data_IF_680820612801
#
_entry.id   IF_680820612801
#
_cell.length_a   1.000
_cell.length_b   1.000
_cell.length_c   1.000
_cell.angle_alpha   90.00
_cell.angle_beta   90.00
_cell.angle_gamma   90.00
#
_symmetry.space_group_name_H-M   'P 1'
#
loop_
_entity.id
_entity.type
_entity.pdbx_description
1 polymer ?
#
# COMPACT_ATOMS: atom_id res chain seq x y z
N UNK A 1 -10.07 3.10 36.95
CA UNK A 1 -9.61 1.76 36.88
C UNK A 1 -8.70 1.42 35.87
N UNK A 2 -7.48 1.33 36.08
CA UNK A 2 -6.46 1.33 34.89
C UNK A 2 -6.43 -0.03 34.27
N UNK A 3 -7.19 -0.57 33.55
CA UNK A 3 -6.80 -2.08 32.63
C UNK A 3 -5.07 -2.35 31.97
N UNK A 4 -4.34 -2.91 32.92
CA UNK A 4 -2.73 -3.00 32.45
C UNK A 4 -2.93 -4.03 31.30
N UNK A 5 -2.42 -4.00 30.02
CA UNK A 5 -2.52 -4.46 28.72
C UNK A 5 -1.28 -5.25 29.23
N UNK A 6 -0.86 -6.63 28.94
CA UNK A 6 -0.51 -7.96 29.14
C UNK A 6 0.59 -7.86 27.85
N UNK A 7 1.54 -7.29 27.73
CA UNK A 7 2.89 -7.52 26.85
C UNK A 7 3.27 -9.28 27.10
N UNK A 8 2.71 -9.75 26.31
CA UNK A 8 3.80 -10.99 26.04
C UNK A 8 4.93 -11.44 25.22
N UNK A 9 6.33 -11.11 25.85
CA UNK A 9 7.34 -11.27 25.14
C UNK A 9 7.52 -12.89 24.73
N UNK A 10 8.02 -13.20 23.47
CA UNK A 10 8.59 -14.44 23.70
C UNK A 10 9.39 -14.60 23.14
N UNK A 11 10.77 -15.07 23.83
CA UNK A 11 12.28 -15.31 23.79
C UNK A 11 11.97 -16.77 23.25
N UNK A 12 12.56 -16.66 21.77
CA UNK A 12 13.02 -17.76 20.87
C UNK A 12 14.13 -17.90 21.16
N UNK A 13 14.51 -18.97 21.57
CA UNK A 13 15.91 -20.17 22.19
C UNK A 13 16.52 -19.98 20.52
N UNK A 14 17.47 -19.57 20.11
CA UNK A 14 18.57 -19.71 18.78
C UNK A 14 19.60 -21.51 19.71
N UNK A 15 18.98 -22.56 18.73
CA UNK A 15 20.11 -23.45 18.41
C UNK A 15 20.80 -23.57 17.59
N UNK A 16 21.88 -23.46 17.55
CA UNK A 16 23.29 -23.78 16.34
C UNK A 16 23.34 -25.08 16.45
N UNK A 17 23.48 -25.74 15.78
CA UNK A 17 23.90 -27.27 15.19
C UNK A 17 24.61 -27.47 14.17
N UNK A 18 26.29 -27.33 14.00
CA UNK A 18 27.28 -27.30 12.96
C UNK A 18 27.33 -28.79 12.34
N UNK A 19 26.93 -28.82 11.76
CA UNK A 19 27.99 -30.80 11.01
C UNK A 19 27.66 -31.22 9.56
N UNK A 20 28.25 -31.55 9.00
CA UNK A 20 28.23 -32.55 8.16
C UNK A 20 27.89 -32.52 6.71
N UNK A 21 28.85 -32.52 5.68
CA UNK A 21 29.00 -32.56 4.25
C UNK A 21 28.72 -34.26 4.21
N UNK A 22 27.77 -34.13 3.21
CA UNK A 22 27.69 -35.67 2.57
C UNK A 22 26.95 -35.37 0.91
N UNK A 23 27.98 -35.08 -0.08
CA UNK A 23 27.57 -35.52 -1.68
C UNK A 23 26.50 -36.14 -1.61
N UNK A 24 25.24 -36.20 -2.45
CA UNK A 24 24.44 -36.95 -3.15
C UNK A 24 23.88 -36.17 -4.37
N UNK A 25 24.47 -37.22 -5.63
CA UNK A 25 24.27 -37.02 -7.11
C UNK A 25 22.90 -36.47 -7.04
N UNK A 26 22.68 -35.72 -8.09
CA UNK A 26 21.56 -34.94 -8.96
C UNK A 26 20.79 -35.96 -9.68
N UNK A 27 19.55 -36.64 -9.14
CA UNK A 27 18.83 -37.00 -10.10
C UNK A 27 17.74 -35.48 -10.51
N UNK A 28 17.57 -35.43 -11.58
CA UNK A 28 16.90 -34.78 -12.84
C UNK A 28 15.33 -35.30 -11.96
N UNK A 29 14.53 -34.79 -11.66
CA UNK A 29 13.17 -35.04 -11.76
C UNK A 29 12.29 -33.68 -12.41
N UNK A 30 12.15 -34.25 -13.86
CA UNK A 30 11.52 -33.55 -14.78
C UNK A 30 10.02 -32.96 -14.04
N UNK A 31 9.28 -32.14 -13.10
CA UNK A 31 8.34 -32.02 -12.89
C UNK A 31 7.19 -31.52 -14.79
N UNK A 32 6.25 -32.35 -14.42
CA UNK A 32 5.34 -32.45 -15.26
C UNK A 32 4.82 -31.51 -15.40
N UNK A 33 4.43 -30.65 -16.87
CA UNK A 33 3.80 -29.28 -17.17
C UNK A 33 2.58 -29.52 -17.48
N UNK A 34 1.77 -29.25 -17.02
CA UNK A 34 0.32 -29.46 -17.53
C UNK A 34 -0.48 -27.87 -18.20
N UNK A 35 -0.02 -28.13 -19.66
CA UNK A 35 -1.01 -27.20 -20.55
C UNK A 35 -1.35 -26.03 -20.42
N UNK A 36 -0.09 -25.04 -20.99
CA UNK A 36 -0.22 -23.60 -21.46
C UNK A 36 -0.50 -23.30 -22.76
N UNK A 37 -1.90 -22.64 -22.51
CA UNK A 37 -2.48 -22.22 -23.95
C UNK A 37 -1.44 -21.36 -24.75
N UNK A 38 -0.82 -22.11 -25.32
CA UNK A 38 -0.17 -21.53 -26.15
C UNK A 38 -0.46 -20.52 -27.50
N UNK A 39 0.16 -19.15 -27.35
CA UNK A 39 -0.24 -18.27 -28.14
C UNK A 39 1.19 -17.23 -28.14
N UNK A 40 2.49 -17.41 -28.78
CA UNK A 40 3.57 -16.79 -29.47
C UNK A 40 4.34 -16.50 -28.15
N UNK A 41 5.21 -17.87 -27.69
CA UNK A 41 6.61 -17.67 -27.44
C UNK A 41 7.47 -16.50 -27.66
N UNK A 42 7.70 -15.30 -27.44
CA UNK A 42 8.81 -14.69 -26.53
C UNK A 42 9.50 -14.80 -25.52
N UNK A 43 10.52 -15.59 -25.95
CA UNK A 43 11.62 -16.02 -24.58
C UNK A 43 11.69 -15.08 -23.74
N UNK A 44 11.01 -13.59 -23.77
CA UNK A 44 11.49 -12.82 -22.55
C UNK A 44 10.36 -11.95 -22.71
N UNK A 45 9.23 -12.72 -22.41
CA UNK A 45 7.83 -11.76 -21.69
C UNK A 45 7.44 -13.10 -20.45
N UNK A 46 6.45 -12.03 -19.91
CA UNK A 46 6.09 -13.20 -18.63
C UNK A 46 4.52 -13.28 -19.13
N UNK A 47 4.32 -13.88 -18.81
CA UNK A 47 2.55 -15.03 -19.36
C UNK A 47 1.72 -13.99 -18.39
N UNK A 48 0.56 -13.95 -19.01
CA UNK A 48 -0.55 -13.14 -18.72
C UNK A 48 -1.94 -14.25 -17.00
N UNK A 49 -1.18 -15.30 -16.88
CA UNK A 49 -2.20 -16.20 -15.99
C UNK A 49 -0.86 -17.30 -15.88
N UNK A 50 -0.64 -17.66 -14.79
CA UNK A 50 -0.09 -19.36 -13.89
C UNK A 50 -0.74 -19.63 -13.27
N UNK A 51 -0.98 -21.08 -13.80
CA UNK A 51 -1.45 -22.29 -12.90
C UNK A 51 -0.46 -23.22 -12.84
N UNK A 52 -0.41 -23.79 -11.67
CA UNK A 52 0.25 -24.78 -11.61
C UNK A 52 -0.24 -25.51 -10.05
N UNK A 53 -0.08 -26.52 -9.56
CA UNK A 53 0.11 -27.28 -8.67
C UNK A 53 0.98 -28.21 -7.91
N UNK A 54 1.63 -27.87 -6.99
CA UNK A 54 2.65 -29.17 -6.34
C UNK A 54 2.63 -30.42 -6.50
N UNK A 55 3.36 -31.31 -6.56
CA UNK A 55 3.05 -32.91 -6.55
C UNK A 55 2.23 -33.28 -5.18
N UNK A 56 2.61 -32.55 -4.35
CA UNK A 56 1.73 -32.74 -2.86
C UNK A 56 0.38 -32.93 -3.05
N UNK A 57 -0.28 -31.26 -3.60
CA UNK A 57 -1.76 -31.08 -3.60
C UNK A 57 -1.60 -29.57 -2.83
N UNK A 58 -0.20 -29.45 -1.69
CA UNK A 58 -0.14 -28.47 -1.06
C UNK A 58 -0.56 -26.70 -1.39
N UNK A 59 0.38 -26.88 -2.15
CA UNK A 59 0.46 -25.35 -2.61
C UNK A 59 0.11 -25.52 -3.91
N UNK A 60 -1.37 -24.43 -4.46
CA UNK A 60 -1.65 -24.41 -5.90
C UNK A 60 -1.53 -22.53 -6.36
N UNK A 61 -1.20 -22.68 -7.42
CA UNK A 61 -1.14 -21.29 -7.78
C UNK A 61 -2.44 -21.34 -9.10
N UNK A 62 -3.10 -20.21 -8.99
CA UNK A 62 -4.17 -19.81 -9.71
C UNK A 62 -4.24 -18.75 -10.01
N UNK A 63 -3.55 -17.45 -10.56
CA UNK A 63 -3.73 -16.79 -10.55
C UNK A 63 -3.32 -15.66 -11.92
N UNK A 64 -3.74 -14.14 -11.89
CA UNK A 64 -3.30 -13.63 -12.66
C UNK A 64 -1.99 -12.80 -12.34
N UNK A 65 -1.51 -12.72 -13.51
CA UNK A 65 0.18 -12.02 -13.23
C UNK A 65 -0.30 -10.28 -13.56
N UNK A 66 -0.37 -9.52 -12.43
CA UNK A 66 -0.34 -8.04 -12.75
C UNK A 66 1.07 -7.52 -13.15
N UNK A 67 1.20 -7.03 -14.45
CA UNK A 67 2.33 -6.68 -15.01
C UNK A 67 1.82 -5.40 -15.80
N UNK A 68 3.07 -4.27 -15.34
CA UNK A 68 2.67 -2.96 -16.31
C UNK A 68 2.69 -3.29 -17.53
N UNK A 69 1.77 -2.33 -18.03
CA UNK A 69 1.04 -2.42 -19.89
C UNK A 69 2.35 -1.58 -20.47
N UNK A 70 3.11 -1.38 -19.92
CA UNK A 70 4.80 -0.33 -20.25
C UNK A 70 5.73 -1.51 -20.59
N UNK A 71 5.39 -2.68 -20.23
CA UNK A 71 7.15 -3.40 -19.39
C UNK A 71 7.06 -4.68 -21.34
N UNK A 72 7.65 -4.41 -22.00
CA UNK A 72 8.19 -5.17 -22.93
C UNK A 72 9.30 -6.17 -22.78
N UNK A 73 8.89 -7.76 -22.77
CA UNK A 73 9.89 -8.45 -21.86
C UNK A 73 10.12 -8.19 -20.17
N UNK A 74 11.51 -8.43 -19.81
CA UNK A 74 11.60 -8.88 -18.55
C UNK A 74 12.60 -8.25 -18.54
N UNK A 75 12.83 -6.69 -19.05
CA UNK A 75 14.12 -5.82 -18.61
C UNK A 75 13.62 -4.66 -18.04
N UNK A 76 13.56 -4.05 -17.21
CA UNK A 76 13.40 -2.66 -16.26
C UNK A 76 14.83 -1.90 -16.72
N UNK A 77 14.45 -0.41 -16.26
CA UNK A 77 15.47 0.06 -16.28
C UNK A 77 15.95 0.19 -14.28
N UNK A 78 16.75 0.59 -14.74
CA UNK A 78 17.56 0.66 -12.86
C UNK A 78 16.98 1.76 -12.31
N UNK A 79 16.89 1.87 -11.29
CA UNK A 79 16.43 3.24 -10.72
C UNK A 79 17.10 3.61 -9.38
N UNK A 80 17.08 4.68 -9.00
CA UNK A 80 17.52 4.27 -7.34
C UNK A 80 16.35 5.99 -6.74
N UNK A 81 16.06 5.48 -5.15
CA UNK A 81 15.77 6.63 -4.43
C UNK A 81 16.35 8.03 -3.84
N UNK A 82 15.87 8.85 -4.67
CA UNK A 82 17.27 10.57 -4.10
C UNK A 82 16.54 10.54 -2.63
N UNK A 83 15.37 10.43 -2.26
CA UNK A 83 14.66 10.77 -0.88
C UNK A 83 13.18 10.56 -0.99
N UNK A 84 12.55 11.14 0.34
CA UNK A 84 10.72 11.74 -0.13
C UNK A 84 10.99 12.93 -1.33
N UNK A 85 9.96 12.92 -1.91
CA UNK A 85 9.76 14.25 -3.00
C UNK A 85 9.27 15.26 -1.99
N UNK A 86 10.33 16.38 -2.39
CA UNK A 86 10.11 17.88 -1.46
C UNK A 86 8.98 18.40 -1.98
N UNK A 87 8.27 19.62 -1.21
CA UNK A 87 7.67 20.45 -1.67
C UNK A 87 7.72 21.66 -1.19
N UNK A 88 6.68 22.35 -1.52
CA UNK A 88 6.23 23.79 -0.92
C UNK A 88 5.91 24.44 0.11
N UNK A 89 6.32 23.69 1.30
CA UNK A 89 5.73 24.65 2.61
C UNK A 89 4.89 25.69 2.75
N UNK A 90 5.47 26.74 1.81
CA UNK A 90 5.02 27.72 2.29
C UNK A 90 3.61 28.13 1.33
N UNK A 91 3.74 27.73 0.08
CA UNK A 91 2.37 27.20 -0.47
C UNK A 91 2.00 26.48 0.11
N UNK A 92 1.81 25.62 0.89
CA UNK A 92 0.80 24.74 1.66
C UNK A 92 0.21 25.99 2.77
N UNK A 93 0.95 26.26 3.85
CA UNK A 93 0.75 27.55 4.68
C UNK A 93 -0.42 28.19 3.91
N UNK A 94 0.36 28.74 2.93
CA UNK A 94 -0.90 30.10 2.22
C UNK A 94 -2.22 29.74 1.88
N UNK A 95 -2.05 28.12 1.07
CA UNK A 95 -3.69 27.79 0.85
C UNK A 95 -4.28 27.17 1.99
N UNK A 96 -4.03 26.73 3.27
CA UNK A 96 -4.78 26.34 3.99
C UNK A 96 -4.60 27.06 5.56
N UNK A 97 -3.55 27.75 5.70
CA UNK A 97 -3.65 28.65 6.94
C UNK A 97 -3.64 30.08 6.86
N UNK A 98 -3.38 30.44 5.90
CA UNK A 98 -3.68 32.03 5.74
C UNK A 98 -4.94 33.13 6.13
N UNK A 99 -4.96 34.08 6.66
CA UNK A 99 -5.92 34.43 7.37
C UNK A 99 -6.60 33.62 8.79
N UNK A 100 -6.90 32.42 8.66
CA UNK A 100 -6.63 31.76 9.80
C UNK A 100 -6.24 32.36 11.42
N UNK A 101 -6.89 32.25 11.91
CA UNK A 101 -6.35 32.61 13.65
C UNK A 101 -5.85 31.24 14.20
N UNK A 102 -4.52 31.26 14.87
CA UNK A 102 -3.76 30.19 15.35
C UNK A 102 -3.74 29.86 16.75
N UNK A 103 -4.80 28.81 17.53
CA UNK A 103 -5.27 28.29 18.24
C UNK A 103 -4.19 28.25 19.48
N UNK A 104 -3.29 26.60 18.25
CA UNK A 104 -2.36 26.24 19.06
C UNK A 104 -1.10 25.85 17.58
N UNK A 105 0.45 26.55 18.33
CA UNK A 105 1.10 26.34 17.49
C UNK A 105 2.25 24.98 18.33
N UNK A 106 2.57 24.12 17.77
CA UNK A 106 3.57 23.36 18.26
C UNK A 106 4.67 23.63 16.97
N UNK A 107 6.26 23.48 17.26
CA UNK A 107 7.14 23.98 16.13
C UNK A 107 8.54 23.14 17.03
N UNK A 108 8.93 22.52 16.42
CA UNK A 108 10.18 21.06 16.94
C UNK A 108 10.92 20.69 15.63
N UNK A 109 12.15 20.29 16.03
CA UNK A 109 13.11 19.57 14.88
C UNK A 109 13.04 18.18 15.51
N UNK A 110 12.79 17.03 13.98
CA UNK A 110 12.62 15.86 14.49
C UNK A 110 13.30 15.52 13.09
N UNK A 111 14.40 14.73 13.68
CA UNK A 111 14.98 13.98 12.90
C UNK A 111 15.82 14.19 11.97
N UNK A 112 16.28 15.43 12.01
CA UNK A 112 16.69 17.42 11.26
C UNK A 112 15.72 17.50 10.04
N UNK A 113 14.48 17.88 10.31
CA UNK A 113 13.37 17.90 9.77
C UNK A 113 12.47 18.72 10.37
N UNK A 114 12.07 20.38 9.95
CA UNK A 114 11.62 21.12 10.62
C UNK A 114 9.86 20.79 10.69
N UNK A 115 9.41 20.42 11.93
CA UNK A 115 8.09 19.92 12.19
C UNK A 115 7.14 21.14 12.36
N UNK A 116 5.77 21.43 11.82
CA UNK A 116 5.19 22.52 11.99
C UNK A 116 3.88 21.89 12.42
N UNK A 117 2.97 22.04 13.46
CA UNK A 117 1.75 21.50 13.70
C UNK A 117 0.78 22.57 14.04
N UNK A 118 0.02 22.71 13.39
CA UNK A 118 -0.67 24.08 13.71
C UNK A 118 -2.14 23.53 13.98
N UNK A 119 -3.32 24.22 15.19
CA UNK A 119 -4.53 24.15 15.18
C UNK A 119 -5.22 25.22 15.39
N UNK A 120 -5.90 25.20 14.70
CA UNK A 120 -6.53 26.83 13.92
C UNK A 120 -8.03 27.09 15.24
N UNK A 121 -7.92 28.21 15.43
CA UNK A 121 -9.46 28.69 16.29
C UNK A 121 -10.73 28.05 15.57
N UNK A 122 -10.99 27.50 14.45
CA UNK A 122 -11.99 27.62 13.75
C UNK A 122 -12.21 25.63 13.82
N UNK A 123 -11.56 25.35 14.74
CA UNK A 123 -11.14 23.58 14.80
C UNK A 123 -10.61 22.38 13.10
N UNK A 124 -9.92 23.64 11.96
CA UNK A 124 -9.03 22.64 11.17
C UNK A 124 -7.46 22.87 11.92
N UNK A 125 -7.30 22.02 11.24
CA UNK A 125 -5.53 21.57 11.77
C UNK A 125 -4.04 21.49 10.09
N UNK A 126 -3.26 22.04 10.50
CA UNK A 126 -2.45 21.69 9.55
C UNK A 126 -1.02 21.19 10.24
N UNK A 127 -0.53 20.08 9.61
CA UNK A 127 0.73 19.00 10.15
C UNK A 127 2.13 19.47 8.72
N UNK A 128 2.89 19.79 8.94
CA UNK A 128 3.78 20.19 7.92
C UNK A 128 4.90 19.59 8.47
N UNK A 129 5.68 18.85 7.52
CA UNK A 129 7.42 17.95 7.58
C UNK A 129 7.87 17.56 7.19
N UNK A 130 8.34 16.40 6.26
CA UNK A 130 8.75 15.89 5.00
C UNK A 130 7.07 15.26 4.70
N UNK A 131 6.00 15.55 5.21
CA UNK A 131 3.96 14.80 5.40
C UNK A 131 3.46 16.47 5.18
N UNK A 132 2.30 16.27 4.41
CA UNK A 132 1.46 17.15 4.45
C UNK A 132 0.06 16.71 5.33
N UNK A 133 -0.60 16.82 6.20
CA UNK A 133 -1.16 16.36 6.37
C UNK A 133 -2.63 17.41 7.01
N UNK A 134 -3.60 17.70 6.27
CA UNK A 134 -4.87 19.00 6.47
C UNK A 134 -6.09 17.92 7.04
N UNK A 135 -6.88 18.82 8.07
CA UNK A 135 -8.40 18.47 8.06
C UNK A 135 -8.79 19.32 8.32
N UNK A 136 -10.04 19.89 7.57
CA UNK A 136 -10.72 20.63 7.63
C UNK A 136 -11.82 21.13 9.09
N UNK A 137 -12.23 21.82 9.54
CA UNK A 137 -13.83 21.53 10.60
C UNK A 137 -14.13 20.33 10.86
N UNK A 138 -14.81 19.98 9.67
CA UNK A 138 -15.50 18.66 9.64
C UNK A 138 -14.74 17.30 9.33
N UNK A 139 -13.68 17.32 9.28
CA UNK A 139 -12.87 16.24 8.68
C UNK A 139 -12.65 15.13 9.84
N UNK A 140 -13.22 15.58 11.18
CA UNK A 140 -13.24 14.42 12.31
C UNK A 140 -14.11 13.79 11.80
N UNK A 141 -15.21 13.67 11.30
CA UNK A 141 -16.55 12.65 10.95
C UNK A 141 -15.76 12.09 10.20
N UNK A 142 -15.40 11.99 9.32
CA UNK A 142 -15.12 11.00 7.96
C UNK A 142 -13.51 10.37 8.87
N UNK A 143 -12.69 11.27 9.90
CA UNK A 143 -11.75 9.92 9.91
C UNK A 143 -12.70 9.23 11.92
N UNK A 144 -13.43 9.96 12.43
CA UNK A 144 -14.56 9.10 13.40
C UNK A 144 -15.07 7.70 12.60
N UNK A 145 -15.27 8.02 11.97
CA UNK A 145 -16.16 6.63 11.20
C UNK A 145 -14.76 5.95 10.34
N UNK A 146 -13.53 6.20 10.17
CA UNK A 146 -12.59 5.26 9.47
C UNK A 146 -12.85 4.99 8.53
N UNK A 147 -13.40 5.87 7.48
CA UNK A 147 -13.69 5.43 6.12
C UNK A 147 -12.65 5.28 5.29
N UNK A 148 -11.49 5.43 5.48
CA UNK A 148 -9.97 4.99 4.78
C UNK A 148 -10.23 3.37 5.26
N UNK A 149 -10.39 3.06 5.55
CA UNK A 149 -10.25 1.15 6.00
C UNK A 149 -10.55 0.29 4.96
N UNK A 150 -9.48 -0.74 4.60
CA UNK A 150 -10.05 -1.43 3.76
C UNK A 150 -11.19 -2.52 3.83
N UNK A 151 -12.21 -2.57 4.64
CA UNK A 151 -12.83 -3.53 5.23
C UNK A 151 -14.00 -2.69 5.02
N UNK A 152 -14.25 -1.64 4.73
CA UNK A 152 -15.19 -0.67 4.91
C UNK A 152 -15.53 -0.74 2.71
N UNK A 153 -14.57 -0.63 1.81
CA UNK A 153 -15.11 -0.43 0.87
C UNK A 153 -15.77 -1.20 0.05
N UNK A 154 -16.42 -2.20 0.31
CA UNK A 154 -17.47 -3.00 -0.06
C UNK A 154 -19.11 -2.16 0.71
N UNK A 155 -18.93 -1.45 1.79
CA UNK A 155 -19.69 -1.16 1.89
C UNK A 155 -20.14 0.20 1.29
N UNK A 156 -19.22 1.06 0.55
CA UNK A 156 -19.20 2.52 -0.54
C UNK A 156 -19.41 2.14 -1.70
N UNK A 157 -18.85 0.83 -1.95
CA UNK A 157 -18.53 0.52 -3.71
C UNK A 157 -20.08 0.93 -4.20
N UNK A 158 -21.37 0.46 -3.74
CA UNK A 158 -22.22 0.28 -4.56
C UNK A 158 -23.31 2.07 -4.03
N UNK A 159 -22.59 2.80 -3.09
CA UNK A 159 -23.37 4.64 -3.05
C UNK A 159 -22.67 5.17 -4.22
N UNK A 160 -23.57 6.51 -4.41
CA UNK A 160 -23.24 7.62 -5.27
C UNK A 160 -23.79 8.56 -4.51
N UNK A 161 -23.09 9.81 -5.28
CA UNK A 161 -23.37 10.88 -4.23
C UNK A 161 -23.35 11.83 -5.49
N UNK A 162 -23.78 13.40 -5.47
CA UNK A 162 -23.97 14.29 -6.31
C UNK A 162 -22.59 14.67 -7.00
N UNK A 163 -21.88 14.43 -6.44
CA UNK A 163 -20.24 15.07 -7.07
C UNK A 163 -19.62 14.53 -8.16
N UNK A 164 -18.93 15.20 -9.05
CA UNK A 164 -18.70 14.52 -10.32
C UNK A 164 -16.63 14.31 -9.93
N UNK A 165 -16.31 12.63 -9.80
CA UNK A 165 -15.70 12.42 -9.21
C UNK A 165 -14.14 12.56 -9.88
N UNK A 166 -14.33 12.92 -10.86
CA UNK A 166 -12.98 13.16 -11.88
C UNK A 166 -12.57 14.86 -11.45
N UNK A 167 -13.78 15.87 -11.50
CA UNK A 167 -13.37 16.78 -10.81
C UNK A 167 -12.78 16.67 -9.88
N UNK A 168 -13.50 16.10 -8.81
CA UNK A 168 -12.66 15.91 -7.34
C UNK A 168 -11.21 15.48 -7.14
N UNK A 169 -10.97 14.73 -7.87
CA UNK A 169 -9.64 14.07 -8.40
C UNK A 169 -8.57 15.52 -9.21
N UNK A 170 -9.44 15.87 -9.93
CA UNK A 170 -8.09 17.02 -11.09
C UNK A 170 -8.30 18.12 -10.46
N UNK A 171 -8.87 18.92 -8.72
CA UNK A 171 -8.93 19.99 -8.15
C UNK A 171 -7.96 19.18 -6.65
N UNK A 172 -8.03 18.04 -6.23
CA UNK A 172 -6.99 17.42 -5.87
C UNK A 172 -4.82 17.46 -6.68
N UNK A 173 -5.12 16.54 -7.66
CA UNK A 173 -3.78 17.67 -8.41
C UNK A 173 -3.35 18.30 -8.69
N UNK A 174 -4.64 19.60 -9.18
CA UNK A 174 -4.07 20.92 -8.96
C UNK A 174 -3.38 21.60 -7.54
N UNK A 175 -4.17 21.09 -6.37
CA UNK A 175 -3.30 21.73 -4.81
C UNK A 175 -2.40 21.16 -5.53
N UNK A 176 -1.82 19.84 -5.57
CA UNK A 176 -0.71 18.68 -4.82
C UNK A 176 0.02 19.52 -6.26
N UNK A 177 0.14 19.72 -7.21
CA UNK A 177 1.37 20.59 -8.47
C UNK A 177 0.99 21.59 -7.76
N UNK A 178 0.31 22.80 -7.28
CA UNK A 178 0.30 24.18 -7.01
C UNK A 178 1.39 23.87 -5.56
N UNK A 179 1.74 22.81 -4.72
CA UNK A 179 2.32 23.04 -3.45
C UNK A 179 4.01 22.24 -4.41
N UNK A 180 4.26 21.70 -5.53
CA UNK A 180 5.11 21.51 -6.11
C UNK A 180 5.09 19.78 -6.08
N UNK A 181 4.37 18.95 -5.60
CA UNK A 181 4.08 17.86 -6.11
C UNK A 181 3.76 17.12 -7.63
N UNK A 182 4.70 16.45 -8.73
CA UNK A 182 4.00 16.19 -9.83
C UNK A 182 3.23 15.08 -9.54
N UNK A 183 2.71 14.94 -10.26
CA UNK A 183 0.81 13.99 -9.98
C UNK A 183 1.21 12.98 -11.41
N UNK A 184 2.14 13.36 -12.09
CA UNK A 184 1.79 12.32 -13.40
C UNK A 184 2.14 10.69 -13.40
N UNK A 185 2.76 10.29 -12.18
CA UNK A 185 3.35 9.12 -11.73
C UNK A 185 2.19 8.65 -10.55
N UNK A 186 1.36 9.12 -9.95
CA UNK A 186 0.10 8.83 -9.13
C UNK A 186 -0.78 8.33 -10.15
N UNK A 187 -1.07 7.45 -9.58
CA UNK A 187 -2.29 6.47 -9.95
C UNK A 187 -3.93 6.90 -9.29
N UNK A 188 -4.61 8.06 -9.33
CA UNK A 188 -5.52 8.08 -8.54
C UNK A 188 -6.82 7.32 -8.35
N UNK A 189 -7.39 6.98 -7.20
CA UNK A 189 -9.04 6.08 -7.49
C UNK A 189 -9.70 6.46 -6.52
N UNK A 190 -10.95 6.25 -6.73
CA UNK A 190 -11.68 7.05 -5.37
C UNK A 190 -12.67 6.23 -5.38
N UNK A 191 -13.16 6.00 -4.26
CA UNK A 191 -15.07 5.57 -3.75
C UNK A 191 -15.71 6.34 -3.21
N UNK A 192 -17.01 6.56 -3.29
CA UNK A 192 -17.95 7.53 -2.97
C UNK A 192 -18.43 7.45 -1.45
N UNK A 193 -18.98 8.47 -0.79
CA UNK A 193 -18.91 8.11 0.77
C UNK A 193 -20.55 9.02 0.83
N UNK A 194 -21.55 7.85 0.62
CA UNK A 194 -22.69 8.42 0.72
C UNK A 194 -23.43 8.64 2.10
N UNK A 195 -24.59 9.37 1.98
CA UNK A 195 -24.63 9.31 3.18
C UNK A 195 -25.65 8.18 3.98
N UNK A 196 -26.22 6.72 3.22
CA UNK A 196 -26.79 5.84 3.82
C UNK A 196 -25.45 4.85 3.85
N UNK A 197 -24.60 4.88 3.26
CA UNK A 197 -23.34 3.78 3.75
C UNK A 197 -22.60 4.78 4.95
N UNK A 198 -22.10 5.41 5.00
CA UNK A 198 -22.00 6.46 6.38
C UNK A 198 -22.49 6.16 7.25
N UNK A 199 -24.27 6.38 7.63
CA UNK A 199 -24.51 6.03 8.77
C UNK A 199 -25.02 4.52 8.65
N UNK A 200 -24.51 3.71 7.99
CA UNK A 200 -24.60 2.26 8.15
C UNK A 200 -23.46 1.78 9.21
N UNK A 201 -21.99 2.37 8.26
CA UNK A 201 -20.52 2.07 8.86
C UNK A 201 -20.59 2.52 10.58
N UNK A 202 -21.36 4.19 10.60
CA UNK A 202 -21.27 4.59 12.31
C UNK A 202 -22.77 3.50 12.89
N UNK A 203 -23.75 3.23 12.64
CA UNK A 203 -24.51 2.60 13.33
C UNK A 203 -23.30 1.00 13.65
N UNK A 204 -23.34 0.45 12.67
CA UNK A 204 -22.60 -0.90 13.12
C UNK A 204 -21.08 -0.46 13.78
N UNK A 205 -20.33 0.87 13.80
CA UNK A 205 -19.16 1.11 14.65
C UNK A 205 -19.50 1.28 15.83
N UNK A 206 -21.08 1.59 16.46
CA UNK A 206 -21.69 2.25 17.95
C UNK A 206 -22.14 0.90 18.16
N UNK A 207 -22.64 -0.34 17.31
CA UNK A 207 -22.86 -1.22 18.09
C UNK A 207 -21.53 -2.45 18.29
N UNK A 208 -20.46 -2.17 17.32
CA UNK A 208 -19.41 -2.71 18.03
C UNK A 208 -18.71 -2.21 19.17
N UNK A 209 -19.16 -1.23 19.52
CA UNK A 209 -18.64 0.01 20.63
C UNK A 209 -16.59 0.53 20.42
N UNK A 210 -16.82 0.69 19.14
CA UNK A 210 -15.94 1.50 18.40
C UNK A 210 -16.33 3.04 18.46
N UNK A 211 -17.18 3.41 18.18
CA UNK A 211 -17.92 4.59 18.81
C UNK A 211 -18.57 4.93 19.73
N UNK A 212 -19.10 6.30 20.62
CA UNK A 212 -19.68 6.49 21.44
C UNK A 212 -20.97 7.62 21.29
N UNK A 213 -21.86 6.15 21.60
CA UNK A 213 -22.95 7.34 21.26
C UNK A 213 -23.25 9.15 21.36
N UNK A 214 -23.78 9.80 20.97
CA UNK A 214 -23.86 11.21 21.16
C UNK A 214 -22.13 12.11 21.02
N UNK A 215 -21.10 11.46 20.90
CA UNK A 215 -19.73 11.82 20.46
C UNK A 215 -19.93 12.16 18.89
N UNK A 216 -20.34 11.36 18.00
CA UNK A 216 -20.39 11.38 16.74
C UNK A 216 -21.46 11.49 16.13
N UNK A 217 -21.22 12.74 15.18
CA UNK A 217 -22.93 13.52 14.53
C UNK A 217 -22.94 12.18 13.24
N UNK A 218 -24.28 12.81 13.54
CA UNK A 218 -25.04 11.41 12.20
C UNK A 218 -24.73 12.10 10.61
N UNK A 219 -24.61 11.70 10.05
CA UNK A 219 -24.28 11.98 8.70
C UNK A 219 -25.41 12.64 7.86
N UNK A 220 -25.18 14.00 6.82
CA UNK A 220 -25.93 14.33 6.32
C UNK A 220 -25.76 14.35 5.26
N UNK A 221 -26.82 14.57 4.04
CA UNK A 221 -26.26 15.17 2.74
C UNK A 221 -25.53 16.15 2.44
N UNK A 222 -25.22 16.83 3.22
CA UNK A 222 -24.33 18.04 2.89
C UNK A 222 -23.18 17.36 3.37
N UNK A 223 -23.02 15.90 3.85
CA UNK A 223 -21.34 15.75 4.46
C UNK A 223 -21.15 14.24 2.93
N UNK A 224 -21.98 14.08 2.20
CA UNK A 224 -21.43 13.27 1.15
C UNK A 224 -20.23 14.17 0.52
N UNK A 225 -19.41 12.70 -0.08
CA UNK A 225 -17.99 13.70 -0.35
C UNK A 225 -17.59 11.88 -1.06
N UNK A 226 -16.05 12.12 -1.34
CA UNK A 226 -15.37 10.86 -2.25
C UNK A 226 -13.62 10.99 -1.31
N UNK A 227 -13.75 9.62 -1.09
CA UNK A 227 -12.58 9.44 -0.42
C UNK A 227 -11.85 9.02 -1.54
N UNK A 228 -10.54 9.97 -2.05
CA UNK A 228 -9.84 9.92 -2.95
C UNK A 228 -8.49 9.22 -2.58
N UNK A 229 -8.13 8.41 -3.52
CA UNK A 229 -6.53 7.77 -2.80
C UNK A 229 -5.10 7.97 -3.86
N UNK A 230 -4.26 7.75 -3.96
CA UNK A 230 -3.44 7.42 -4.96
C UNK A 230 -2.26 6.90 -4.45
N UNK A 231 -1.46 5.88 -5.58
CA UNK A 231 -0.48 4.94 -5.31
C UNK A 231 0.73 5.67 -6.16
N UNK A 232 1.50 5.99 -5.73
CA UNK A 232 2.90 5.99 -6.91
C UNK A 232 3.31 5.06 -7.53
N UNK A 233 3.66 5.32 -9.07
CA UNK A 233 4.34 4.29 -9.49
C UNK A 233 5.87 4.92 -10.15
N UNK A 234 6.61 4.36 -10.77
CA UNK A 234 7.84 4.44 -10.74
C UNK A 234 8.40 4.05 -12.32
N UNK A 235 8.16 4.58 -13.13
CA UNK A 235 8.64 3.77 -14.96
C UNK A 235 7.30 3.36 -15.14
N UNK A 236 5.82 3.49 -14.40
CA UNK A 236 4.73 2.81 -15.25
C UNK A 236 4.98 1.32 -13.91
N UNK A 237 5.93 1.06 -12.80
CA UNK A 237 5.68 -0.04 -12.35
C UNK A 237 5.09 0.25 -10.65
N UNK A 238 4.01 0.00 -10.18
CA UNK A 238 3.48 0.13 -9.39
C UNK A 238 4.23 0.26 -7.82
N UNK A 239 4.75 1.12 -7.24
CA UNK A 239 5.73 0.91 -5.83
C UNK A 239 4.91 0.74 -4.24
N UNK A 240 5.54 -0.61 -4.03
CA UNK A 240 4.96 -1.26 -3.23
C UNK A 240 5.51 0.28 -1.77
N UNK A 241 4.81 0.17 -0.44
CA UNK A 241 5.43 0.88 0.37
C UNK A 241 5.54 0.77 1.83
N UNK A 242 6.87 -0.15 2.02
CA UNK A 242 6.60 -0.88 2.54
C UNK A 242 6.38 -0.58 4.60
N UNK A 243 7.31 0.69 4.81
CA UNK A 243 6.63 1.43 5.86
C UNK A 243 5.50 1.89 6.10
N UNK A 244 4.20 1.61 5.28
CA UNK A 244 3.07 1.81 5.31
C UNK A 244 2.13 0.77 5.46
N UNK A 245 2.77 -0.46 4.49
CA UNK A 245 2.16 -1.64 4.45
C UNK A 245 2.20 -2.79 5.88
N UNK A 246 3.67 -2.62 5.85
CA UNK A 246 4.08 -3.51 7.24
C UNK A 246 3.14 -3.49 8.90
N UNK A 247 2.42 -1.73 9.14
CA UNK A 247 1.99 -1.19 9.83
C UNK A 247 0.44 -2.18 10.11
N UNK A 248 -0.16 -2.73 8.31
CA UNK A 248 -1.59 -2.92 8.34
C UNK A 248 -2.13 -4.52 7.45
N UNK A 249 -0.94 -5.02 7.81
CA UNK A 249 -1.27 -6.98 7.19
C UNK A 249 -1.22 -6.58 5.91
N UNK A 250 -0.33 -5.88 5.49
CA UNK A 250 0.16 -5.98 4.02
C UNK A 250 -1.01 -6.06 2.40
N UNK A 251 -1.54 -5.60 2.36
CA UNK A 251 -2.48 -5.16 1.48
C UNK A 251 -1.67 -3.92 0.63
N UNK A 252 -1.17 -4.56 -0.40
CA UNK A 252 -0.63 -3.31 -1.38
C UNK A 252 -2.04 -2.15 -2.03
N UNK A 253 -3.13 -2.35 -1.85
CA UNK A 253 -3.79 -1.95 -2.59
C UNK A 253 -4.95 -1.29 -1.46
N UNK A 254 -4.97 -1.08 -0.55
CA UNK A 254 -5.26 -0.73 1.18
C UNK A 254 -5.41 0.81 0.98
N UNK A 255 -6.78 1.38 0.61
CA UNK A 255 -6.88 3.04 0.64
C UNK A 255 -6.15 3.57 1.91
N UNK A 256 -6.13 2.74 2.97
CA UNK A 256 -5.48 3.56 4.32
C UNK A 256 -3.70 3.33 3.85
N UNK A 257 -3.18 2.38 3.19
CA UNK A 257 -1.69 2.25 3.00
C UNK A 257 -1.41 3.24 1.89
N UNK A 258 -2.36 4.26 0.78
CA UNK A 258 -1.93 4.99 0.02
C UNK A 258 -0.84 6.16 0.24
N UNK A 259 0.29 6.49 -0.26
CA UNK A 259 0.78 7.83 0.23
C UNK A 259 0.02 9.05 -0.23
N UNK A 260 -1.15 9.10 -0.60
CA UNK A 260 -1.95 9.90 -1.00
C UNK A 260 -3.67 9.81 -0.82
N UNK A 261 -3.84 10.11 0.11
CA UNK A 261 -5.63 10.37 0.67
C UNK A 261 -6.25 11.88 1.02
N UNK A 262 -7.10 11.67 0.11
CA UNK A 262 -7.84 12.94 0.19
C UNK A 262 -9.61 12.65 0.51
N UNK A 263 -10.05 13.97 1.24
CA UNK A 263 -11.75 13.64 1.20
C UNK A 263 -12.18 14.65 0.54
N UNK A 264 -12.95 14.84 -0.50
CA UNK A 264 -13.63 16.22 -0.92
C UNK A 264 -14.93 15.91 -1.42
N UNK A 265 -15.73 17.03 -0.67
CA UNK A 265 -17.06 16.96 -0.33
C UNK A 265 -17.71 17.99 -0.90
N UNK A 266 -18.71 18.48 -1.27
CA UNK A 266 -19.16 19.98 -1.62
C UNK A 266 -18.79 21.42 -1.37
N UNK A 267 -18.19 20.99 -0.31
CA UNK A 267 -17.69 22.18 0.42
C UNK A 267 -16.23 22.59 0.34
N UNK A 268 -15.55 21.33 -0.83
CA UNK A 268 -14.68 21.76 -0.90
C UNK A 268 -13.50 20.56 -0.53
N UNK A 269 -12.26 20.69 -0.02
CA UNK A 269 -11.08 19.37 0.59
C UNK A 269 -11.10 19.59 1.78
N UNK A 270 -11.98 18.51 2.42
CA UNK A 270 -12.22 18.67 3.61
C UNK A 270 -10.84 17.52 4.59
N UNK A 271 -10.18 16.71 3.50
CA UNK A 271 -9.16 16.22 4.49
C UNK A 271 -8.01 16.33 3.25
N UNK A 272 -6.46 15.86 3.85
CA UNK A 272 -5.55 15.28 2.70
C UNK A 272 -4.22 15.36 3.94
N UNK A 273 -3.90 14.22 2.85
CA UNK A 273 -2.81 13.49 3.60
C UNK A 273 -1.74 12.93 2.61
N UNK A 274 -0.76 13.47 2.85
CA UNK A 274 0.18 13.31 1.87
C UNK A 274 1.82 12.73 2.52
N UNK A 275 1.87 11.33 2.11
CA UNK A 275 3.10 10.39 3.17
C UNK A 275 4.09 9.96 2.02
N UNK A 276 5.26 9.78 2.07
CA UNK A 276 6.03 8.87 1.08
C UNK A 276 6.49 9.16 -0.40
N UNK A 277 6.27 9.72 -0.56
CA UNK A 277 5.94 9.99 -2.03
C UNK A 277 7.36 10.14 -2.34
N UNK A 278 8.25 9.40 -3.22
CA UNK A 278 9.64 9.17 -3.47
C UNK A 278 9.84 10.06 -4.86
N UNK A 279 11.21 10.52 -4.63
CA UNK A 279 11.92 11.02 -5.69
C UNK A 279 12.93 10.05 -6.67
N UNK A 280 12.66 9.36 -7.43
CA UNK A 280 12.92 8.31 -8.23
C UNK A 280 14.17 9.09 -9.32
N UNK A 281 14.85 8.90 -9.71
CA UNK A 281 16.17 9.08 -10.45
C UNK A 281 16.28 7.28 -11.66
N UNK A 282 16.30 7.87 -12.50
CA UNK A 282 16.65 6.75 -13.35
C UNK A 282 18.34 6.85 -13.69
N UNK A 283 19.21 5.44 -13.46
CA UNK A 283 20.04 5.02 -13.24
C UNK A 283 20.65 4.90 -15.15
N UNK A 284 21.83 4.33 -15.45
CA UNK A 284 21.78 4.09 -17.31
C UNK A 284 21.91 2.85 -17.51
N UNK A 285 21.92 2.02 -16.06
CA UNK A 285 22.02 0.44 -16.45
C UNK A 285 20.58 0.16 -16.18
N UNK A 286 20.44 -1.48 -17.13
CA UNK A 286 19.15 -1.73 -17.12
C UNK A 286 19.12 -3.04 -16.00
N UNK A 287 17.90 -4.08 -15.52
CA UNK A 287 17.88 -4.90 -14.62
C UNK A 287 16.99 -5.80 -15.55
N UNK A 288 17.64 -7.25 -15.74
CA UNK A 288 16.92 -8.26 -15.97
C UNK A 288 16.14 -9.36 -15.09
N UNK A 289 15.13 -9.64 -14.90
CA UNK A 289 13.83 -10.25 -13.92
C UNK A 289 14.36 -11.26 -14.63
N UNK A 290 14.18 -12.28 -13.31
CA UNK A 290 13.95 -13.40 -13.94
C UNK A 290 12.88 -14.48 -14.22
N UNK A 291 12.75 -15.55 -14.99
CA UNK A 291 11.56 -16.02 -15.80
C UNK A 291 10.56 -16.03 -14.24
N UNK A 292 9.25 -16.36 -14.63
CA UNK A 292 8.47 -16.43 -13.28
C UNK A 292 8.11 -17.49 -12.77
N UNK A 293 8.48 -18.54 -13.79
CA UNK A 293 8.57 -19.79 -13.17
C UNK A 293 9.54 -20.27 -12.50
N UNK A 294 10.40 -19.39 -11.85
CA UNK A 294 11.78 -19.30 -11.43
C UNK A 294 11.50 -19.07 -9.95
N UNK A 295 10.70 -17.91 -10.22
CA UNK A 295 9.94 -16.96 -8.79
C UNK A 295 8.94 -17.93 -8.57
N UNK A 296 8.46 -18.04 -8.93
CA UNK A 296 7.09 -19.37 -8.67
C UNK A 296 7.52 -20.24 -8.03
N UNK A 297 8.63 -20.96 -8.20
CA UNK A 297 9.18 -21.98 -7.56
C UNK A 297 9.68 -21.65 -6.08
N UNK A 298 9.96 -20.80 -5.87
CA UNK A 298 10.73 -20.31 -4.57
C UNK A 298 9.54 -20.06 -3.89
N UNK A 299 7.86 -19.83 -4.24
CA UNK A 299 7.22 -19.55 -3.35
C UNK A 299 6.63 -20.74 -3.08
N UNK A 300 6.51 -21.68 -4.08
CA UNK A 300 6.30 -23.15 -3.91
C UNK A 300 7.40 -23.59 -2.67
N UNK A 301 8.39 -23.28 -3.10
CA UNK A 301 8.79 -24.34 -1.99
C UNK A 301 8.94 -24.07 -0.90
N UNK A 302 8.99 -22.73 -0.59
CA UNK A 302 8.57 -21.69 0.57
C UNK A 302 7.04 -22.40 1.63
N UNK A 303 6.04 -23.08 0.85
CA UNK A 303 4.84 -23.46 1.29
C UNK A 303 4.91 -24.81 1.51
N UNK A 304 5.79 -25.96 0.92
CA UNK A 304 5.95 -27.04 1.12
C UNK A 304 6.39 -27.14 2.11
N UNK A 305 7.79 -26.58 2.59
CA UNK A 305 8.47 -26.97 2.87
C UNK A 305 7.89 -26.27 4.72
N UNK A 306 7.10 -25.77 4.78
CA UNK A 306 6.14 -25.94 6.29
C UNK A 306 5.54 -26.89 7.05
N UNK A 307 5.67 -27.21 8.31
CA UNK A 307 5.55 -28.55 8.90
C UNK A 307 3.90 -28.52 9.33
N UNK A 308 3.14 -28.01 8.38
CA UNK A 308 1.56 -28.35 9.00
C UNK A 308 1.19 -29.02 7.65
N UNK A 309 -0.21 -29.39 7.79
CA UNK A 309 -1.55 -30.24 6.71
C UNK A 309 -2.10 -28.88 6.03
N UNK A 310 -2.24 -27.49 6.29
CA UNK A 310 -2.58 -26.58 5.60
C UNK A 310 -2.44 -26.59 3.87
N UNK A 311 -3.51 -26.12 3.24
CA UNK A 311 -3.79 -25.80 1.51
C UNK A 311 -2.78 -24.39 1.52
N UNK A 312 -2.61 -23.97 0.50
CA UNK A 312 -2.14 -23.00 -0.04
C UNK A 312 -2.27 -22.39 -0.99
N UNK A 313 -3.08 -21.56 -1.42
CA UNK A 313 -3.45 -21.08 -2.82
C UNK A 313 -3.19 -19.82 -3.14
N UNK A 314 -2.32 -19.97 -4.07
CA UNK A 314 -1.47 -18.07 -4.71
C UNK A 314 -2.90 -17.48 -5.33
N UNK A 315 -3.51 -16.76 -4.98
CA UNK A 315 -4.23 -16.37 -5.90
C UNK A 315 -4.04 -14.52 -7.26
N UNK A 316 -3.08 -14.19 -6.77
CA UNK A 316 -2.61 -13.12 -7.35
C UNK A 316 -0.92 -12.84 -7.44
N UNK A 317 -0.49 -12.52 -8.27
CA UNK A 317 0.97 -12.11 -7.87
C UNK A 317 1.52 -11.12 -8.93
N UNK A 318 1.41 -9.52 -8.25
CA UNK A 318 1.93 -8.73 -9.00
C UNK A 318 3.29 -7.79 -9.16
N UNK A 319 3.98 -7.65 -10.28
CA UNK A 319 5.64 -6.83 -10.30
C UNK A 319 5.00 -5.51 -9.66
N UNK A 320 6.48 -4.98 -8.84
CA UNK A 320 6.34 -3.88 -8.29
C UNK A 320 7.63 -3.59 -7.88
N UNK A 321 7.51 -2.30 -7.16
CA UNK A 321 9.02 -1.77 -6.52
C UNK A 321 9.36 -1.67 -5.57
N UNK A 322 9.66 -2.63 -4.82
CA UNK A 322 9.54 -1.99 -3.04
C UNK A 322 10.70 -0.73 -3.18
N UNK A 323 10.36 0.12 -1.79
CA UNK A 323 11.60 0.93 -1.55
C UNK A 323 11.62 0.95 0.14
N UNK A 324 12.49 0.54 0.52
CA UNK A 324 12.45 0.26 1.64
C UNK A 324 13.76 1.16 2.36
N UNK A 325 14.00 1.43 4.12
CA UNK A 325 15.14 1.76 4.14
C UNK A 325 16.25 0.30 4.42
N UNK A 326 17.11 1.14 4.08
CA UNK A 326 18.84 0.49 3.87
C UNK A 326 19.49 0.53 5.15
N UNK A 327 20.52 -0.19 6.22
CA UNK A 327 21.48 -0.47 6.89
C UNK A 327 22.04 0.99 7.23
N UNK A 328 22.35 1.92 6.37
CA UNK A 328 22.58 3.04 6.27
C UNK A 328 21.68 4.57 6.61
N UNK A 329 20.72 3.95 6.51
CA UNK A 329 19.52 4.41 6.73
C UNK A 329 18.95 5.44 5.70
N UNK A 330 19.42 5.33 4.36
CA UNK A 330 19.45 5.67 3.19
C UNK A 330 17.82 4.40 2.39
N UNK A 331 17.31 5.56 1.97
CA UNK A 331 16.16 4.41 0.69
C UNK A 331 16.78 3.57 -0.37
N UNK A 332 16.62 2.81 -0.31
CA UNK A 332 16.65 1.82 -1.06
C UNK A 332 15.82 1.21 -1.71
N UNK A 333 15.52 0.64 -3.23
CA UNK A 333 14.69 0.36 -4.31
C UNK A 333 14.93 -1.09 -4.77
N UNK A 334 14.02 -2.51 -4.93
CA UNK A 334 14.41 -3.40 -5.71
C UNK A 334 12.92 -3.75 -6.16
N UNK A 335 13.03 -4.43 -7.77
CA UNK A 335 12.07 -4.99 -8.26
C UNK A 335 11.32 -5.95 -7.62
N UNK A 336 10.02 -6.39 -7.07
CA UNK A 336 9.53 -7.20 -6.86
C UNK A 336 8.59 -7.96 -7.34
N UNK A 337 8.58 -9.53 -7.06
CA UNK A 337 6.99 -10.08 -7.15
C UNK A 337 6.71 -10.41 -5.81
N UNK A 338 4.98 -9.50 -5.45
CA UNK A 338 4.01 -9.39 -4.56
C UNK A 338 3.33 -10.64 -4.76
N UNK A 339 2.62 -11.95 -4.15
CA UNK A 339 1.89 -12.73 -4.18
C UNK A 339 1.26 -12.61 -2.67
N UNK A 340 -0.41 -13.16 -3.09
CA UNK A 340 -1.23 -13.09 -2.50
C UNK A 340 -1.65 -14.22 -2.36
N UNK A 341 -1.24 -15.10 -0.59
CA UNK A 341 -1.51 -16.14 -0.74
C UNK A 341 -2.26 -16.57 0.44
N UNK A 342 -3.62 -17.61 0.06
CA UNK A 342 -4.48 -17.74 0.79
C UNK A 342 -4.17 -19.16 1.58
N UNK A 343 -4.34 -19.35 2.71
CA UNK A 343 -4.36 -20.27 3.27
C UNK A 343 -5.27 -21.14 3.67
N UNK A 344 -6.07 -22.22 3.86
CA UNK A 344 -6.90 -23.11 3.44
C UNK A 344 -8.40 -22.47 3.32
N UNK A 345 -8.55 -21.30 2.24
CA UNK A 345 -9.46 -20.66 2.27
C UNK A 345 -10.21 -19.69 2.43
N UNK A 346 -9.51 -18.77 3.98
CA UNK A 346 -9.63 -17.95 4.94
C UNK A 346 -8.56 -16.94 5.16
N UNK A 347 -7.64 -17.04 5.26
CA UNK A 347 -6.30 -16.57 5.75
C UNK A 347 -5.76 -15.97 4.67
N UNK A 348 -5.47 -14.71 4.43
CA UNK A 348 -4.72 -14.40 3.54
C UNK A 348 -3.16 -13.56 4.25
N UNK A 349 -2.38 -14.37 3.51
CA UNK A 349 -0.87 -13.36 3.81
C UNK A 349 -0.18 -13.08 2.37
N UNK A 350 0.76 -12.49 2.57
CA UNK A 350 1.98 -12.05 1.76
C UNK A 350 2.93 -12.90 1.33
N UNK A 351 4.06 -13.39 0.37
CA UNK A 351 4.85 -13.74 0.20
C UNK A 351 5.66 -12.72 -0.74
N UNK A 352 6.73 -11.72 -0.67
CA UNK A 352 7.42 -11.33 -1.36
C UNK A 352 9.08 -11.69 -2.09
N UNK A 353 8.88 -11.32 -3.14
CA UNK A 353 10.00 -12.47 -3.96
C UNK A 353 10.87 -11.32 -5.11
N UNK A 354 12.47 -11.05 -4.49
CA UNK A 354 12.96 -10.02 -5.55
C UNK A 354 13.10 -10.94 -6.99
N UNK A 355 12.48 -9.86 -8.08
CA UNK A 355 12.27 -10.32 -9.36
C UNK A 355 13.94 -10.47 -9.97
N UNK A 356 14.71 -9.77 -9.44
CA UNK A 356 16.19 -9.80 -10.22
C UNK A 356 16.98 -11.39 -9.63
N UNK A 357 16.71 -11.23 -8.44
CA UNK A 357 17.74 -12.61 -7.37
C UNK A 357 16.77 -13.60 -7.01
N UNK A 358 15.99 -13.88 -7.52
CA UNK A 358 14.56 -14.54 -6.93
C UNK A 358 14.86 -14.68 -5.48
N UNK A 359 15.31 -13.57 -4.81
CA UNK A 359 15.55 -14.73 -3.30
C UNK A 359 14.40 -14.02 -2.62
N UNK A 360 13.62 -15.07 -1.31
CA UNK A 360 12.22 -13.97 -0.73
C UNK A 360 13.04 -13.21 -0.14
N UNK A 361 11.93 -12.32 0.88
CA UNK A 361 12.08 -11.11 0.76
C UNK A 361 11.40 -11.08 2.53
N UNK A 362 12.14 -11.19 3.67
CA UNK A 362 11.26 -11.17 4.91
C UNK A 362 10.91 -9.73 5.28
N UNK A 363 9.80 -9.36 5.56
CA UNK A 363 9.34 -7.78 6.29
C UNK A 363 9.54 -8.29 7.52
N UNK A 364 10.05 -7.24 8.00
CA UNK A 364 10.33 -7.24 9.93
C UNK A 364 9.46 -7.36 10.44
#
# INVERSE_FOLDING_TARGET
MVKKVLLCLILGTVIISSGCEKNATSEENSAETVQNDANSKTENSFPKTYNAESKSGKVKFSCTLEIPENLNGRTIQKTSVAGLRDYNKDKVYAMFAEGKEISKKDQYDWDGGDVANYTFSDGSSLYLDNYVHWGSTTSSLYSYLGVQQADYIDLFSSGSVSLDKDNCISEIKKDMNEFGYDTEDLSFQAFSLSVDAMKKLRDQELNNGLLEEGKTKEPTSDDEAYFIYAYQKNNGIPVFHELMSAAKQMSDDSPDNAPVQAIYSARGLEALNIDYIYDFKNEQDMVTLKPFEEIASVVEEKYENLLNDSKYEITRAKLCERVYTGEDQKYAEEPIWYFEVVENGNNKTVTLVNAETGKEINLP
#
